data_IF_824504633653
#
_entry.id   IF_824504633653
#
_cell.length_a   1.000
_cell.length_b   1.000
_cell.length_c   1.000
_cell.angle_alpha   90.00
_cell.angle_beta   90.00
_cell.angle_gamma   90.00
#
_symmetry.space_group_name_H-M   'P 1'
#
loop_
_entity.id
_entity.type
_entity.pdbx_description
1 polymer ?
#
# COMPACT_ATOMS: atom_id res chain seq x y z
N UNK A 1 -21.49 -3.62 -7.91
CA UNK A 1 -22.30 -4.63 -7.70
C UNK A 1 -21.66 -5.96 -8.65
N UNK A 2 -21.15 -6.90 -7.81
CA UNK A 2 -20.59 -8.39 -8.07
C UNK A 2 -20.81 -9.23 -7.26
N UNK A 3 -21.58 -10.32 -7.27
CA UNK A 3 -21.81 -10.81 -6.01
C UNK A 3 -20.69 -12.29 -5.37
N UNK A 4 -19.94 -11.16 -3.96
CA UNK A 4 -18.72 -12.28 -3.63
C UNK A 4 -19.41 -13.16 -3.17
N UNK A 5 -20.13 -14.19 -3.11
CA UNK A 5 -20.42 -14.91 -2.01
C UNK A 5 -19.65 -16.38 -2.27
N UNK A 6 -19.27 -16.65 -1.36
CA UNK A 6 -18.88 -17.66 -1.12
C UNK A 6 -17.75 -18.73 -1.37
N UNK A 7 -16.39 -18.02 -0.92
CA UNK A 7 -15.37 -18.76 -0.94
C UNK A 7 -14.79 -19.06 0.28
N UNK A 8 -15.51 -20.72 0.99
CA UNK A 8 -15.14 -21.37 1.89
C UNK A 8 -14.94 -22.50 1.71
N UNK A 9 -13.80 -23.15 2.23
CA UNK A 9 -13.20 -24.63 2.14
C UNK A 9 -13.21 -25.36 2.86
N UNK A 10 -13.64 -26.52 3.28
CA UNK A 10 -13.64 -27.55 4.63
C UNK A 10 -11.67 -28.19 4.62
N UNK A 11 -11.48 -28.23 5.79
CA UNK A 11 -10.20 -28.20 5.96
C UNK A 11 -10.47 -29.93 6.94
N UNK A 12 -9.53 -30.65 6.75
CA UNK A 12 -9.30 -32.09 7.47
C UNK A 12 -9.28 -31.78 8.60
N UNK A 13 -10.63 -32.45 9.63
CA UNK A 13 -10.87 -32.19 11.41
C UNK A 13 -9.34 -32.58 11.76
N UNK A 14 -9.44 -31.81 13.06
CA UNK A 14 -8.72 -31.81 13.60
C UNK A 14 -8.82 -32.45 15.51
N UNK A 15 -8.76 -33.01 15.89
CA UNK A 15 -9.37 -33.45 17.24
C UNK A 15 -10.47 -33.74 17.57
N UNK A 16 -10.76 -34.80 16.31
CA UNK A 16 -12.64 -34.58 15.73
C UNK A 16 -13.49 -32.69 15.89
N UNK A 17 -12.38 -31.52 16.03
CA UNK A 17 -13.15 -30.76 15.55
C UNK A 17 -13.20 -30.18 13.85
N UNK A 18 -14.37 -29.89 13.27
CA UNK A 18 -14.52 -29.47 11.80
C UNK A 18 -13.90 -28.27 11.99
N UNK A 19 -13.01 -28.12 10.63
CA UNK A 19 -12.43 -26.39 10.55
C UNK A 19 -12.42 -26.21 9.58
N UNK A 20 -13.76 -24.82 9.30
CA UNK A 20 -13.50 -24.28 7.97
C UNK A 20 -12.74 -23.22 7.93
N UNK A 21 -11.91 -22.80 6.49
CA UNK A 21 -11.45 -21.44 5.92
C UNK A 21 -12.17 -20.82 5.38
N UNK A 22 -12.46 -19.78 5.53
CA UNK A 22 -13.10 -18.32 5.08
C UNK A 22 -12.25 -17.48 3.80
N UNK A 23 -12.05 -17.76 3.02
CA UNK A 23 -11.11 -16.38 2.14
C UNK A 23 -11.95 -15.19 1.81
N UNK A 24 -13.09 -14.77 2.48
CA UNK A 24 -13.80 -13.36 2.58
C UNK A 24 -12.92 -12.60 3.11
N UNK A 25 -12.16 -12.29 3.87
CA UNK A 25 -11.28 -11.67 4.97
C UNK A 25 -12.18 -10.19 5.20
N UNK A 26 -13.27 -9.84 5.07
CA UNK A 26 -13.66 -8.33 4.92
C UNK A 26 -13.05 -7.48 3.52
N UNK A 27 -13.41 -6.37 4.47
CA UNK A 27 -12.80 -5.28 3.51
C UNK A 27 -11.46 -4.81 3.77
N UNK A 28 -10.27 -5.41 3.38
CA UNK A 28 -8.99 -5.59 3.66
C UNK A 28 -8.23 -4.70 2.29
N UNK A 29 -7.10 -4.37 2.84
CA UNK A 29 -6.44 -3.64 2.24
C UNK A 29 -4.80 -3.86 2.52
N UNK A 30 -4.31 -4.34 1.68
CA UNK A 30 -3.02 -4.57 1.34
C UNK A 30 -1.79 -2.84 1.49
N UNK A 31 -2.77 -2.22 1.27
CA UNK A 31 -2.31 -0.68 0.68
C UNK A 31 -2.63 0.54 2.44
N UNK A 32 -3.38 -0.68 3.24
CA UNK A 32 -4.07 0.70 4.20
C UNK A 32 -3.43 1.05 5.50
N UNK A 33 -1.66 1.12 5.30
CA UNK A 33 -0.54 1.33 5.69
C UNK A 33 -0.34 2.85 4.85
N UNK A 34 -0.91 2.79 3.98
CA UNK A 34 -0.47 4.29 3.05
C UNK A 34 -1.03 5.76 3.91
N UNK A 35 -2.29 5.66 4.39
CA UNK A 35 -3.55 6.76 5.18
C UNK A 35 -2.36 6.92 6.08
N UNK A 36 -1.73 6.38 7.21
CA UNK A 36 -0.65 6.76 7.87
C UNK A 36 0.43 7.66 7.46
N UNK A 37 1.08 6.69 7.08
CA UNK A 37 1.95 6.94 5.61
C UNK A 37 1.72 8.85 5.25
N UNK A 38 0.67 8.80 4.66
CA UNK A 38 0.30 10.28 3.82
C UNK A 38 -0.21 11.18 4.98
N UNK A 39 -0.56 11.01 5.87
CA UNK A 39 -0.85 11.92 7.35
C UNK A 39 0.40 12.52 8.57
N UNK A 40 1.49 11.28 8.18
CA UNK A 40 3.07 11.61 8.40
C UNK A 40 3.26 12.91 7.75
N UNK A 41 3.30 12.58 6.47
CA UNK A 41 4.33 13.50 5.50
C UNK A 41 3.37 14.65 5.66
N UNK A 42 2.37 15.25 5.57
CA UNK A 42 1.35 16.01 5.65
C UNK A 42 1.91 17.00 6.95
N UNK A 43 2.04 16.36 8.16
CA UNK A 43 2.78 16.79 9.35
C UNK A 43 3.99 17.02 9.40
N UNK A 44 5.27 16.72 8.99
CA UNK A 44 6.09 16.67 9.25
C UNK A 44 7.42 16.81 7.58
N UNK A 45 6.65 17.18 6.69
CA UNK A 45 7.20 17.38 5.25
C UNK A 45 8.61 16.52 5.29
N UNK A 46 8.60 15.54 5.15
CA UNK A 46 9.85 14.98 5.60
C UNK A 46 10.82 14.47 3.64
N UNK A 47 9.58 14.19 3.10
CA UNK A 47 10.11 14.48 1.88
C UNK A 47 10.78 15.59 1.31
N UNK A 48 9.90 16.93 1.29
CA UNK A 48 10.66 18.05 0.62
C UNK A 48 11.84 18.49 1.86
N UNK A 49 11.93 18.20 2.93
CA UNK A 49 13.26 18.37 3.74
C UNK A 49 14.39 17.41 3.25
N UNK A 50 13.78 16.05 2.82
CA UNK A 50 14.75 15.22 2.76
C UNK A 50 16.01 15.14 0.34
N UNK A 51 14.26 16.16 0.25
CA UNK A 51 14.87 15.99 -1.16
C UNK A 51 15.70 17.36 -1.46
N UNK A 52 15.50 18.41 -0.18
CA UNK A 52 16.45 19.80 0.14
C UNK A 52 18.05 19.42 -0.01
N UNK A 53 18.20 18.23 0.50
CA UNK A 53 19.68 17.80 1.43
C UNK A 53 20.31 16.93 -0.08
N UNK A 54 19.62 16.96 -1.35
CA UNK A 54 20.02 15.83 -2.26
C UNK A 54 20.22 16.98 -3.50
N UNK A 55 21.68 16.90 -3.45
CA UNK A 55 22.12 17.63 -4.94
C UNK A 55 22.01 17.17 -6.31
N UNK A 56 20.69 17.49 -6.87
CA UNK A 56 20.30 17.00 -8.39
C UNK A 56 20.61 17.54 -9.10
N UNK A 57 21.52 17.49 -10.27
CA UNK A 57 22.34 18.14 -11.08
C UNK A 57 21.19 18.10 -12.18
N UNK A 58 20.07 17.26 -12.20
CA UNK A 58 18.97 17.50 -13.27
C UNK A 58 18.54 18.94 -13.35
N UNK A 59 17.71 19.13 -14.05
CA UNK A 59 17.17 20.28 -14.46
C UNK A 59 15.16 20.03 -14.09
N UNK A 60 15.06 20.71 -12.59
CA UNK A 60 14.25 20.64 -11.92
C UNK A 60 12.99 20.90 -12.53
N UNK A 61 12.76 21.72 -13.31
CA UNK A 61 11.66 22.52 -14.05
C UNK A 61 11.17 20.83 -15.14
N UNK A 62 11.94 19.94 -15.53
CA UNK A 62 11.71 18.82 -15.67
C UNK A 62 11.53 17.30 -15.26
N UNK A 63 11.97 17.44 -13.57
CA UNK A 63 12.04 16.31 -12.70
C UNK A 63 11.44 16.24 -11.52
N UNK A 64 9.68 16.15 -11.77
CA UNK A 64 8.70 16.10 -10.91
C UNK A 64 8.19 14.87 -9.86
N UNK A 65 8.46 14.79 -8.82
CA UNK A 65 8.19 13.72 -8.11
C UNK A 65 6.87 14.22 -6.53
N UNK A 66 6.08 13.80 -7.56
CA UNK A 66 4.76 13.54 -6.69
C UNK A 66 4.99 12.72 -5.55
N UNK A 67 4.01 13.59 -4.81
CA UNK A 67 3.85 12.85 -3.54
C UNK A 67 3.56 11.23 -3.50
N UNK A 68 2.73 11.35 -4.91
CA UNK A 68 1.93 9.92 -4.67
C UNK A 68 3.15 8.72 -4.67
N UNK A 69 3.87 9.40 -6.33
CA UNK A 69 5.09 8.01 -6.19
C UNK A 69 5.97 7.71 -5.31
N UNK A 70 6.00 8.49 -4.27
CA UNK A 70 6.87 8.21 -2.60
C UNK A 70 6.22 7.12 -2.28
N UNK A 71 4.57 7.47 -1.88
CA UNK A 71 3.87 6.50 -1.77
C UNK A 71 3.63 5.25 -1.87
N UNK A 72 3.18 5.15 -3.66
CA UNK A 72 3.32 3.86 -4.08
C UNK A 72 4.45 2.78 -4.01
N UNK A 73 5.78 3.97 -3.93
CA UNK A 73 7.09 2.83 -3.38
C UNK A 73 6.83 2.45 -2.13
N UNK A 74 6.27 3.29 -1.21
CA UNK A 74 6.36 2.38 0.07
C UNK A 74 5.23 1.58 0.19
N UNK A 75 4.45 1.70 -0.46
CA UNK A 75 3.49 0.62 -0.81
C UNK A 75 3.90 -0.96 -1.16
N UNK A 76 5.40 -0.79 -2.30
CA UNK A 76 5.68 -2.20 -2.90
C UNK A 76 5.81 -1.85 -4.40
N UNK A 77 5.30 -0.79 -4.57
CA UNK A 77 5.11 -0.45 -6.29
C UNK A 77 6.85 -0.04 -6.51
N UNK A 78 7.85 -0.76 -7.17
CA UNK A 78 9.17 -0.33 -7.13
C UNK A 78 9.28 0.64 -8.14
N UNK A 79 8.87 1.09 -9.22
CA UNK A 79 9.07 2.35 -10.13
C UNK A 79 7.90 3.09 -10.41
N UNK A 80 6.80 2.93 -9.59
CA UNK A 80 5.15 3.62 -9.37
C UNK A 80 4.96 4.50 -10.19
N UNK A 81 5.20 3.73 -11.70
CA UNK A 81 4.92 4.09 -13.25
C UNK A 81 3.61 3.79 -13.98
N UNK A 82 2.64 3.34 -12.84
CA UNK A 82 1.28 2.87 -13.26
C UNK A 82 0.58 3.62 -12.14
N UNK A 83 0.76 4.96 -11.91
CA UNK A 83 0.02 6.30 -11.00
C UNK A 83 -1.12 6.42 -12.08
#
# INVERSE_FOLDING_TARGET
>A
MADDRERSCDLPSVGRKKMSASFDGGRISSDGGVMVLAQAERRLGLADRLAALIADRRDGARVIHPLARLLAIACGYEDANDL
#
